data_IF_592821067776
#
_entry.id   IF_592821067776
#
_cell.length_a   1.000
_cell.length_b   1.000
_cell.length_c   1.000
_cell.angle_alpha   90.00
_cell.angle_beta   90.00
_cell.angle_gamma   90.00
#
_symmetry.space_group_name_H-M   'P 1'
#
loop_
_entity.id
_entity.type
_entity.pdbx_description
1 polymer ?
#
# COMPACT_ATOMS: atom_id res chain seq x y z
N UNK A 1 15.58 -10.64 -17.65
CA UNK A 1 14.82 -9.80 -16.94
C UNK A 1 15.61 -8.41 -16.73
N UNK A 2 16.95 -7.72 -16.87
CA UNK A 2 17.08 -6.98 -16.22
C UNK A 2 17.35 -5.67 -17.30
N UNK A 3 16.85 -5.61 -18.36
CA UNK A 3 17.11 -4.98 -19.30
C UNK A 3 14.98 -4.31 -18.80
N UNK A 4 14.25 -4.97 -18.96
CA UNK A 4 13.08 -4.62 -18.54
C UNK A 4 13.04 -3.83 -17.11
N UNK A 5 13.94 -4.47 -15.83
CA UNK A 5 13.73 -3.82 -14.91
C UNK A 5 14.39 -2.18 -15.07
N UNK A 6 15.70 -2.35 -15.93
CA UNK A 6 16.21 -1.48 -15.78
C UNK A 6 14.95 -0.15 -16.60
N UNK A 7 14.12 -0.66 -17.63
CA UNK A 7 13.29 0.12 -18.32
C UNK A 7 12.38 0.59 -17.00
N UNK A 8 11.71 -0.28 -16.58
CA UNK A 8 10.64 -0.23 -15.87
C UNK A 8 11.16 0.89 -15.00
N UNK A 9 12.11 0.64 -13.65
CA UNK A 9 12.95 1.83 -12.76
C UNK A 9 13.01 3.30 -13.66
N UNK A 10 13.26 3.15 -14.77
CA UNK A 10 13.78 4.87 -15.22
C UNK A 10 12.74 5.45 -15.65
N UNK A 11 11.54 4.57 -15.91
CA UNK A 11 10.20 4.73 -16.63
C UNK A 11 9.81 5.46 -15.75
N UNK A 12 9.88 4.67 -14.23
CA UNK A 12 9.01 5.15 -13.11
C UNK A 12 9.66 6.25 -12.25
N UNK A 13 10.62 6.70 -12.10
CA UNK A 13 11.58 7.67 -12.10
C UNK A 13 11.48 9.15 -12.33
N UNK A 14 11.00 9.03 -13.44
CA UNK A 14 11.14 10.36 -14.76
C UNK A 14 9.85 10.45 -14.40
N UNK A 15 9.00 9.74 -14.04
CA UNK A 15 7.40 9.93 -14.22
C UNK A 15 7.14 10.37 -12.95
N UNK A 16 7.75 9.80 -11.48
CA UNK A 16 7.81 10.53 -10.26
C UNK A 16 7.91 11.86 -10.35
N UNK A 17 9.30 11.92 -11.03
CA UNK A 17 10.17 13.19 -10.79
C UNK A 17 9.33 14.19 -11.60
N UNK A 18 8.85 14.20 -12.60
CA UNK A 18 8.12 15.07 -13.51
C UNK A 18 6.68 15.66 -13.05
N UNK A 19 5.65 14.34 -12.00
CA UNK A 19 5.10 14.65 -11.27
C UNK A 19 5.00 15.59 -10.05
N UNK A 20 6.21 15.13 -9.07
CA UNK A 20 6.80 16.50 -8.36
C UNK A 20 7.62 17.19 -8.61
N UNK A 21 8.15 17.63 -9.92
CA UNK A 21 8.51 18.63 -10.24
C UNK A 21 7.29 19.81 -10.85
N UNK A 22 6.94 19.50 -11.65
CA UNK A 22 6.00 19.82 -12.18
C UNK A 22 4.54 20.50 -11.34
N UNK A 23 4.42 19.85 -10.43
CA UNK A 23 3.18 20.08 -9.36
C UNK A 23 4.02 21.38 -8.25
N UNK A 24 5.13 20.81 -7.86
CA UNK A 24 5.90 22.14 -7.16
C UNK A 24 6.29 23.27 -8.04
N UNK A 25 6.22 23.34 -9.79
CA UNK A 25 6.25 24.48 -10.64
C UNK A 25 5.39 25.63 -10.73
N UNK A 26 3.66 24.03 -10.69
CA UNK A 26 2.81 24.78 -10.43
C UNK A 26 2.00 25.67 -9.31
N UNK A 27 2.43 24.86 -8.43
CA UNK A 27 2.18 25.33 -6.90
C UNK A 27 2.97 25.99 -5.87
N UNK A 28 4.41 25.87 -6.27
CA UNK A 28 4.87 26.31 -4.79
C UNK A 28 4.88 25.70 -3.78
N UNK A 29 5.04 26.63 -2.52
CA UNK A 29 5.02 25.72 -1.26
C UNK A 29 3.69 25.26 -0.97
N UNK A 30 2.95 26.19 -2.25
CA UNK A 30 1.21 26.29 -1.36
C UNK A 30 0.68 24.08 -2.33
N UNK A 31 1.56 23.74 -2.51
CA UNK A 31 1.05 22.59 -2.94
C UNK A 31 0.99 21.64 -2.20
N UNK A 32 -0.53 21.22 -2.55
CA UNK A 32 -1.50 20.11 -1.60
C UNK A 32 -1.07 18.65 -1.59
N UNK A 33 -1.29 18.47 -0.40
CA UNK A 33 -0.63 16.77 0.03
C UNK A 33 -1.22 15.74 -1.40
N UNK A 34 -2.80 16.08 -1.64
CA UNK A 34 -3.22 15.57 -2.60
C UNK A 34 -4.16 16.51 -3.85
N UNK A 35 -3.17 16.96 -5.11
CA UNK A 35 -3.43 17.55 -6.12
C UNK A 35 -4.99 17.44 -5.86
N UNK A 36 -5.64 16.13 -6.36
CA UNK A 36 -7.20 16.05 -6.90
C UNK A 36 -7.81 17.00 -5.66
N UNK A 37 -7.42 17.11 -4.80
CA UNK A 37 -8.42 17.78 -3.64
C UNK A 37 -8.55 18.95 -3.18
N UNK A 38 -6.58 19.46 -3.55
CA UNK A 38 -6.58 20.79 -3.79
C UNK A 38 -7.02 21.39 -4.33
N UNK A 39 -7.10 21.62 -5.48
CA UNK A 39 -7.98 22.18 -6.50
C UNK A 39 -9.54 23.03 -6.35
N UNK A 40 -9.07 24.07 -5.51
CA UNK A 40 -10.00 24.68 -5.27
C UNK A 40 -11.30 25.79 -6.38
N UNK A 41 -10.61 25.25 -7.57
CA UNK A 41 -10.88 26.24 -8.46
C UNK A 41 -11.37 24.76 -9.69
N UNK A 42 -12.10 24.30 -9.72
CA UNK A 42 -13.16 24.21 -10.08
C UNK A 42 -13.56 24.36 -11.90
N UNK A 43 -12.20 24.46 -12.62
CA UNK A 43 -12.85 24.67 -13.88
C UNK A 43 -11.46 24.00 -14.76
N UNK A 44 -11.11 22.83 -15.90
CA UNK A 44 -12.82 22.33 -16.22
C UNK A 44 -13.08 20.87 -15.17
N UNK A 45 -14.02 20.83 -14.27
CA UNK A 45 -14.22 19.51 -13.75
C UNK A 45 -14.58 17.95 -14.20
N UNK A 46 -14.61 18.59 -15.64
CA UNK A 46 -14.78 17.07 -16.20
C UNK A 46 -13.26 16.07 -16.09
N UNK A 47 -12.09 17.04 -16.27
CA UNK A 47 -10.97 16.16 -16.37
C UNK A 47 -10.64 16.18 -14.65
N UNK A 48 -11.29 16.44 -13.18
CA UNK A 48 -11.14 15.95 -12.82
C UNK A 48 -12.10 14.23 -12.22
N UNK A 49 -13.47 14.70 -12.76
CA UNK A 49 -13.85 13.60 -13.25
C UNK A 49 -13.40 12.28 -13.45
N UNK A 50 -12.65 12.67 -14.31
CA UNK A 50 -11.85 11.52 -15.29
C UNK A 50 -11.27 10.99 -14.17
N UNK A 51 -10.26 11.73 -13.91
CA UNK A 51 -9.26 11.51 -13.09
C UNK A 51 -9.51 10.72 -11.65
N UNK A 52 -10.45 11.03 -11.10
CA UNK A 52 -11.25 10.14 -10.10
C UNK A 52 -11.62 9.03 -11.15
N UNK A 53 -12.76 8.67 -11.94
CA UNK A 53 -12.84 7.82 -12.58
C UNK A 53 -11.82 6.54 -12.47
N UNK A 54 -10.67 6.91 -13.27
CA UNK A 54 -8.81 6.31 -13.47
C UNK A 54 -8.48 6.20 -12.32
N UNK A 55 -8.63 6.68 -11.01
CA UNK A 55 -8.36 6.25 -9.55
C UNK A 55 -9.26 5.07 -9.19
N UNK A 56 -10.64 5.43 -9.65
CA UNK A 56 -11.02 3.65 -8.59
C UNK A 56 -11.06 2.87 -9.61
N UNK A 57 -11.12 2.99 -11.09
CA UNK A 57 -10.86 1.44 -11.93
C UNK A 57 -9.94 0.98 -11.21
N UNK A 58 -8.36 1.75 -11.47
CA UNK A 58 -7.16 1.67 -10.74
C UNK A 58 -7.36 0.64 -9.30
N UNK A 59 -7.90 1.30 -8.47
CA UNK A 59 -7.63 1.23 -6.83
C UNK A 59 -8.64 -0.15 -6.97
N UNK A 60 -9.86 -0.50 -7.38
CA UNK A 60 -10.79 -1.22 -7.19
C UNK A 60 -9.58 -2.65 -8.23
N UNK A 61 -9.15 -2.70 -8.84
CA UNK A 61 -8.25 -3.57 -9.00
C UNK A 61 -7.31 -3.80 -8.30
N UNK A 62 -6.46 -2.73 -7.78
CA UNK A 62 -5.47 -3.20 -6.76
C UNK A 62 -5.97 -3.98 -5.76
N UNK A 63 -7.06 -3.67 -5.22
CA UNK A 63 -7.80 -3.96 -3.77
C UNK A 63 -8.03 -5.43 -4.23
N UNK A 64 -8.58 -6.05 -5.04
CA UNK A 64 -8.58 -6.97 -5.75
C UNK A 64 -7.95 -7.82 -5.67
N UNK A 65 -6.96 -7.74 -5.98
CA UNK A 65 -5.46 -8.16 -6.66
C UNK A 65 -4.70 -8.69 -4.95
N UNK A 66 -4.74 -7.28 -4.61
CA UNK A 66 -3.62 -7.54 -3.18
C UNK A 66 -3.95 -8.37 -1.91
N UNK A 67 -5.25 -8.25 -2.00
CA UNK A 67 -6.53 -8.65 -1.03
C UNK A 67 -6.06 -10.71 -1.32
N UNK A 68 -6.27 -10.95 -2.53
CA UNK A 68 -5.98 -12.65 -2.41
C UNK A 68 -4.98 -13.21 -2.17
N UNK A 69 -3.52 -13.00 -2.08
CA UNK A 69 -2.62 -13.35 -0.68
C UNK A 69 -3.13 -13.73 0.57
N UNK A 70 -3.58 -12.53 1.39
CA UNK A 70 -3.97 -12.53 2.46
C UNK A 70 -5.41 -13.43 2.70
N UNK A 71 -5.89 -13.52 1.91
CA UNK A 71 -7.21 -14.40 1.93
C UNK A 71 -6.89 -15.79 2.27
N UNK A 72 -6.26 -15.94 0.92
CA UNK A 72 -5.16 -17.05 0.29
C UNK A 72 -4.53 -17.91 2.00
N UNK A 73 -3.70 -16.86 2.73
CA UNK A 73 -2.84 -16.93 3.51
C UNK A 73 -3.97 -17.61 4.72
N UNK A 74 -5.09 -16.30 5.07
CA UNK A 74 -5.27 -16.61 6.45
C UNK A 74 -6.51 -18.39 6.09
N UNK A 75 -7.14 -18.31 5.17
CA UNK A 75 -8.21 -19.72 4.56
C UNK A 75 -7.71 -20.83 4.45
N UNK A 76 -6.31 -20.83 3.98
CA UNK A 76 -5.20 -22.18 4.32
C UNK A 76 -4.99 -22.19 5.65
N UNK A 77 -4.57 -21.16 6.60
CA UNK A 77 -4.12 -21.10 7.92
C UNK A 77 -5.17 -21.95 8.63
N UNK A 78 -6.50 -21.30 8.56
CA UNK A 78 -7.47 -21.84 9.21
C UNK A 78 -7.86 -23.20 9.13
N UNK A 79 -7.92 -23.30 7.74
CA UNK A 79 -8.42 -24.64 7.67
C UNK A 79 -7.57 -26.42 7.72
N UNK A 80 -6.19 -25.48 7.78
CA UNK A 80 -5.12 -26.53 8.64
C UNK A 80 -5.03 -26.70 10.10
N UNK A 81 -5.66 -25.62 10.72
CA UNK A 81 -5.71 -25.44 12.38
C UNK A 81 -7.00 -26.39 12.50
N UNK A 82 -8.09 -26.05 11.74
CA UNK A 82 -9.22 -26.43 11.92
C UNK A 82 -9.93 -28.16 11.21
N UNK A 83 -9.29 -28.37 10.75
CA UNK A 83 -9.99 -29.93 9.68
C UNK A 83 -11.19 -30.18 10.18
N UNK A 84 -11.59 -30.49 11.19
CA UNK A 84 -12.41 -31.11 11.39
C UNK A 84 -13.96 -29.99 11.58
N UNK A 85 -13.54 -29.14 11.65
CA UNK A 85 -14.83 -27.77 11.20
C UNK A 85 -15.63 -27.57 9.57
N UNK A 86 -16.83 -28.15 10.30
CA UNK A 86 -18.10 -28.28 9.12
C UNK A 86 -18.14 -26.72 8.31
N UNK A 87 -17.94 -25.74 9.03
CA UNK A 87 -17.98 -24.13 8.65
C UNK A 87 -16.48 -23.64 7.52
N UNK A 88 -15.63 -24.54 8.20
CA UNK A 88 -13.90 -24.35 7.94
C UNK A 88 -13.67 -24.94 6.75
N UNK A 89 -14.05 -26.23 6.30
CA UNK A 89 -13.47 -27.24 5.27
C UNK A 89 -14.83 -27.39 4.82
N UNK A 90 -16.07 -27.27 4.62
CA UNK A 90 -17.55 -27.68 3.85
C UNK A 90 -17.56 -26.72 2.81
N UNK A 91 -17.30 -27.21 1.79
CA UNK A 91 -18.16 -26.12 0.57
C UNK A 91 -19.29 -26.59 -0.15
N UNK A 92 -20.22 -25.50 -0.06
CA UNK A 92 -21.57 -25.87 -0.37
C UNK A 92 -21.92 -25.79 -1.76
N UNK A 93 -21.95 -26.25 -2.35
CA UNK A 93 -22.40 -26.12 -4.31
C UNK A 93 -23.34 -25.51 -4.18
N UNK A 94 -23.57 -24.28 -4.59
CA UNK A 94 -25.51 -23.52 -4.55
C UNK A 94 -25.18 -23.49 -6.71
N UNK A 95 -26.09 -24.10 -7.01
CA UNK A 95 -26.51 -24.00 -8.17
C UNK A 95 -26.79 -22.75 -9.02
N UNK A 96 -26.36 -21.86 -9.53
CA UNK A 96 -26.92 -20.81 -10.11
C UNK A 96 -27.61 -21.02 -11.50
N UNK A 97 -28.82 -20.61 -11.42
CA UNK A 97 -29.33 -20.85 -13.25
C UNK A 97 -28.42 -20.20 -14.19
N UNK A 98 -27.78 -20.63 -15.31
CA UNK A 98 -27.87 -20.36 -16.59
C UNK A 98 -25.96 -20.53 -16.05
N UNK A 99 -25.40 -20.68 -15.12
CA UNK A 99 -23.60 -21.14 -14.74
C UNK A 99 -23.57 -22.11 -14.10
N UNK A 100 -21.93 -22.18 -14.35
CA UNK A 100 -21.42 -23.47 -13.42
C UNK A 100 -22.06 -23.60 -12.07
N UNK A 101 -22.21 -24.78 -11.37
CA UNK A 101 -22.20 -24.11 -9.88
C UNK A 101 -20.87 -24.02 -9.00
N UNK A 102 -21.55 -22.97 -8.07
CA UNK A 102 -20.64 -21.92 -7.16
C UNK A 102 -20.69 -22.44 -5.86
N UNK A 103 -19.09 -22.96 -5.54
CA UNK A 103 -18.31 -23.45 -4.25
C UNK A 103 -18.14 -22.60 -3.30
N UNK A 104 -19.60 -22.21 -2.14
CA UNK A 104 -19.65 -21.55 -1.29
C UNK A 104 -18.75 -22.00 0.03
N UNK A 105 -18.12 -21.51 0.07
CA UNK A 105 -17.69 -21.55 1.14
C UNK A 105 -17.87 -20.61 2.83
N UNK A 106 -18.76 -21.06 3.70
CA UNK A 106 -19.38 -20.19 4.63
C UNK A 106 -18.30 -19.00 5.82
N UNK A 107 -17.18 -19.54 5.85
CA UNK A 107 -15.85 -19.12 6.53
C UNK A 107 -15.35 -18.14 5.54
N UNK A 108 -15.09 -18.14 4.47
CA UNK A 108 -14.71 -17.73 3.54
C UNK A 108 -15.50 -16.07 3.03
N UNK A 109 -16.85 -16.25 3.16
CA UNK A 109 -17.95 -15.39 3.20
C UNK A 109 -17.94 -14.84 4.45
N UNK A 110 -17.81 -14.93 5.20
CA UNK A 110 -17.97 -14.27 6.65
C UNK A 110 -16.89 -13.47 6.94
N UNK A 111 -15.72 -14.38 6.66
CA UNK A 111 -14.13 -13.83 7.23
C UNK A 111 -14.50 -12.35 6.29
N UNK A 112 -13.95 -12.26 5.10
CA UNK A 112 -13.68 -11.51 4.21
C UNK A 112 -15.35 -10.50 4.10
N UNK A 113 -16.16 -10.61 4.29
CA UNK A 113 -16.91 -9.68 4.49
C UNK A 113 -16.88 -9.21 6.08
N UNK A 114 -16.41 -9.85 7.20
CA UNK A 114 -15.98 -8.90 8.05
C UNK A 114 -14.60 -7.94 7.85
N UNK A 115 -13.80 -8.31 7.02
CA UNK A 115 -12.15 -7.64 6.37
C UNK A 115 -12.61 -6.38 5.27
N UNK A 116 -13.59 -6.76 4.77
CA UNK A 116 -14.07 -5.42 4.16
C UNK A 116 -14.92 -4.54 5.13
N UNK A 117 -15.75 -4.80 5.76
CA UNK A 117 -16.35 -4.01 6.78
C UNK A 117 -14.87 -3.19 7.71
N UNK A 118 -13.97 -3.74 7.82
CA UNK A 118 -13.20 -3.65 9.40
C UNK A 118 -12.24 -2.75 8.37
N UNK A 119 -11.73 -2.80 7.04
CA UNK A 119 -11.19 -2.07 6.44
C UNK A 119 -11.84 -0.59 5.89
N UNK A 120 -12.67 -1.16 5.83
CA UNK A 120 -14.28 0.44 5.54
C UNK A 120 -14.29 1.68 6.29
N UNK A 121 -14.25 0.48 7.80
CA UNK A 121 -14.50 1.46 8.96
C UNK A 121 -13.44 2.09 9.15
N UNK A 122 -11.93 1.42 9.04
CA UNK A 122 -10.82 2.04 9.18
C UNK A 122 -10.54 3.07 8.38
N UNK A 123 -10.84 3.00 7.00
CA UNK A 123 -10.49 4.35 6.34
C UNK A 123 -11.86 5.35 6.58
N UNK A 124 -12.73 4.86 7.24
CA UNK A 124 -13.59 6.42 7.30
C UNK A 124 -12.89 7.15 8.61
N UNK A 125 -12.50 6.24 9.80
CA UNK A 125 -11.78 6.97 10.65
C UNK A 125 -10.20 7.78 10.64
N UNK A 126 -9.96 7.22 9.58
CA UNK A 126 -8.39 8.27 8.85
C UNK A 126 -8.26 8.33 7.77
N UNK A 127 -9.01 10.01 7.90
CA UNK A 127 -9.07 10.75 6.34
C UNK A 127 -7.43 10.79 5.84
N UNK A 128 -6.26 10.75 6.53
CA UNK A 128 -4.97 11.28 6.66
C UNK A 128 -4.09 10.17 5.61
N UNK A 129 -4.75 10.19 4.19
CA UNK A 129 -3.96 9.42 3.84
C UNK A 129 -2.82 9.45 3.25
N UNK A 130 -1.96 10.21 3.26
CA UNK A 130 -0.83 10.74 3.15
C UNK A 130 0.43 10.20 4.29
N UNK A 131 -0.02 10.91 5.24
CA UNK A 131 0.59 10.23 6.95
C UNK A 131 0.33 8.84 7.07
N UNK A 132 -0.03 7.85 6.59
CA UNK A 132 -0.24 6.93 6.86
C UNK A 132 0.77 5.88 5.65
N UNK A 133 0.39 6.70 4.72
CA UNK A 133 1.47 5.79 3.59
C UNK A 133 2.69 6.28 3.89
N UNK A 134 2.96 7.39 4.29
CA UNK A 134 4.37 7.90 5.21
C UNK A 134 4.67 6.91 6.27
N UNK A 135 3.73 6.27 6.92
CA UNK A 135 4.04 5.59 7.69
C UNK A 135 4.30 4.06 7.76
N UNK A 136 3.37 3.69 7.05
CA UNK A 136 3.64 2.18 6.38
C UNK A 136 4.93 1.99 5.12
N UNK A 137 4.90 3.39 4.70
CA UNK A 137 6.30 3.41 3.67
C UNK A 137 7.45 3.17 4.41
N UNK A 138 7.85 3.88 5.42
CA UNK A 138 8.91 4.27 6.47
C UNK A 138 9.17 2.83 6.90
N UNK A 139 8.41 2.15 7.26
CA UNK A 139 8.00 0.70 8.46
C UNK A 139 8.51 -0.41 7.14
N UNK A 140 7.95 -0.06 6.02
CA UNK A 140 8.33 -1.34 5.60
C UNK A 140 9.49 -1.52 4.38
N UNK A 141 10.00 0.19 4.19
CA UNK A 141 10.91 0.78 3.29
C UNK A 141 12.53 -0.19 3.42
N UNK A 142 12.70 0.42 5.00
CA UNK A 142 14.16 0.06 5.40
C UNK A 142 14.13 -1.80 5.23
N UNK A 143 13.29 -2.53 6.38
CA UNK A 143 13.82 -3.54 6.44
C UNK A 143 13.63 -4.31 5.15
N UNK A 144 12.40 -4.14 4.08
CA UNK A 144 12.09 -5.08 3.10
C UNK A 144 12.71 -4.95 2.01
N UNK A 145 12.87 -3.84 1.77
CA UNK A 145 13.44 -3.28 0.01
C UNK A 145 15.12 -2.56 0.73
N UNK A 146 15.28 -2.14 1.45
CA UNK A 146 17.56 -2.52 1.93
C UNK A 146 17.67 -3.52 2.62
N UNK A 147 17.39 -3.83 3.84
CA UNK A 147 18.36 -4.06 5.02
C UNK A 147 17.85 -5.71 4.44
N UNK A 148 17.24 -6.71 4.10
CA UNK A 148 16.93 -8.17 3.80
C UNK A 148 17.28 -7.89 2.63
N UNK A 149 17.49 -7.37 1.24
CA UNK A 149 17.92 -7.60 0.45
C UNK A 149 19.61 -7.29 0.17
N UNK A 150 20.13 -6.09 0.78
CA UNK A 150 21.61 -5.74 1.10
C UNK A 150 22.13 -7.39 1.89
N UNK A 151 22.09 -7.59 2.93
CA UNK A 151 21.75 -8.91 3.64
C UNK A 151 22.15 -10.40 2.90
N UNK A 152 20.86 -10.48 2.54
CA UNK A 152 20.75 -11.47 1.25
C UNK A 152 21.73 -11.39 0.39
N UNK A 153 22.13 -10.44 -0.34
CA UNK A 153 23.36 -10.44 -1.12
C UNK A 153 24.63 -10.37 -0.64
N UNK A 154 24.71 -9.77 0.60
CA UNK A 154 26.36 -10.27 1.24
C UNK A 154 26.72 -11.55 1.51
N UNK A 155 25.24 -12.27 1.98
CA UNK A 155 25.36 -13.81 2.28
C UNK A 155 25.92 -14.37 1.12
N UNK A 156 24.64 -14.20 0.15
CA UNK A 156 24.92 -15.08 -1.49
C UNK A 156 26.14 -14.63 -2.11
N UNK A 157 26.91 -14.09 -2.12
CA UNK A 157 28.20 -13.22 -2.76
C UNK A 157 28.92 -13.76 -1.39
N UNK A 158 29.34 -14.01 -0.53
CA UNK A 158 30.19 -14.02 0.71
C UNK A 158 31.15 -13.22 1.04
N UNK A 159 30.38 -11.64 0.31
CA UNK A 159 31.34 -10.55 0.94
C UNK A 159 32.04 -10.28 2.12
N UNK A 160 33.46 -10.39 2.02
CA UNK A 160 34.21 -10.61 3.36
C UNK A 160 33.55 -9.19 4.08
N UNK A 161 33.58 -9.54 5.54
CA UNK A 161 33.51 -8.57 6.22
C UNK A 161 34.57 -7.50 6.25
N UNK A 162 34.08 -6.23 6.12
CA UNK A 162 35.26 -4.48 6.11
C UNK A 162 35.84 -5.10 4.77
N UNK A 163 35.40 -5.38 3.42
CA UNK A 163 35.99 -5.00 2.27
C UNK A 163 34.71 -4.07 1.93
N UNK A 164 35.46 -3.13 1.09
CA UNK A 164 35.09 -1.73 0.54
C UNK A 164 33.69 -1.88 0.21
N UNK A 165 33.34 -2.99 -0.80
CA UNK A 165 32.00 -3.68 -1.10
C UNK A 165 31.27 -3.44 0.16
N UNK A 166 31.41 -4.42 1.20
CA UNK A 166 30.65 -4.27 2.38
C UNK A 166 30.42 -3.32 3.29
N UNK A 167 31.35 -2.29 3.24
CA UNK A 167 31.26 -1.03 3.75
C UNK A 167 30.43 0.08 3.22
N UNK A 168 30.38 -0.19 2.00
CA UNK A 168 29.95 0.92 1.10
C UNK A 168 28.11 0.13 1.21
N UNK A 169 27.68 -1.16 0.65
CA UNK A 169 26.43 -1.55 1.74
C UNK A 169 25.86 -1.24 2.89
N UNK A 170 26.62 -1.59 3.93
CA UNK A 170 26.33 -1.07 5.09
C UNK A 170 25.91 0.23 5.09
N UNK A 171 26.59 1.64 4.85
CA UNK A 171 26.50 2.78 4.72
C UNK A 171 24.98 3.03 3.97
N UNK A 172 24.73 2.47 2.83
CA UNK A 172 23.43 2.67 2.20
C UNK A 172 22.54 1.95 3.04
N UNK A 173 22.34 0.75 3.72
CA UNK A 173 21.56 0.50 4.69
C UNK A 173 21.63 1.36 5.58
N UNK A 174 22.04 1.60 6.18
CA UNK A 174 22.01 2.33 8.07
C UNK A 174 22.03 3.95 7.30
N UNK A 175 22.05 4.56 6.18
CA UNK A 175 21.59 6.10 5.22
C UNK A 175 19.66 5.83 5.54
N UNK A 176 19.47 4.56 4.43
CA UNK A 176 18.41 4.24 4.32
C UNK A 176 17.53 4.47 5.80
N UNK A 177 18.04 3.69 6.91
CA UNK A 177 17.45 3.40 8.10
C UNK A 177 17.09 4.80 8.55
N UNK A 178 18.10 5.92 8.31
CA UNK A 178 18.05 6.78 9.14
C UNK A 178 16.94 7.96 8.56
N UNK A 179 17.05 7.72 7.34
CA UNK A 179 15.89 8.27 6.34
C UNK A 179 14.56 7.70 6.83
N UNK A 180 14.39 6.39 6.73
CA UNK A 180 13.14 5.69 6.90
C UNK A 180 12.94 6.71 8.45
N UNK A 181 13.70 6.80 9.29
CA UNK A 181 13.32 7.21 11.18
C UNK A 181 12.73 8.40 10.67
N UNK A 182 13.35 9.22 10.10
CA UNK A 182 13.21 10.75 9.86
C UNK A 182 11.58 10.53 8.95
N UNK A 183 11.11 10.34 8.25
CA UNK A 183 9.98 9.87 7.14
C UNK A 183 9.04 9.28 8.32
N UNK A 184 9.31 8.31 9.32
CA UNK A 184 8.29 7.99 10.31
C UNK A 184 7.96 9.16 11.46
N UNK A 185 8.82 9.43 12.00
CA UNK A 185 8.56 10.82 12.70
C UNK A 185 7.90 12.06 12.24
N UNK A 186 8.46 12.25 11.01
CA UNK A 186 7.22 13.68 10.24
C UNK A 186 6.03 13.25 10.13
N UNK A 187 5.68 11.54 9.25
CA UNK A 187 4.67 11.18 9.04
C UNK A 187 3.51 11.40 10.68
N UNK A 188 4.13 10.70 11.63
CA UNK A 188 3.70 10.58 13.15
C UNK A 188 3.21 11.88 13.44
N UNK A 189 4.43 13.11 13.05
CA UNK A 189 3.38 14.46 13.60
C UNK A 189 2.55 15.01 12.70
N UNK A 190 2.49 14.67 11.78
CA UNK A 190 1.44 14.88 11.02
C UNK A 190 0.20 14.46 11.17
N UNK A 191 -0.35 13.13 11.37
CA UNK A 191 -1.09 12.41 12.25
C UNK A 191 -1.59 12.81 13.57
N UNK A 192 -0.91 13.29 14.46
CA UNK A 192 -1.08 13.79 15.58
C UNK A 192 -1.44 15.74 15.37
N UNK A 193 -0.72 16.37 14.35
CA UNK A 193 -1.20 17.28 14.12
C UNK A 193 -2.66 17.60 13.75
N UNK A 194 -3.35 16.16 13.08
CA UNK A 194 -4.28 16.28 12.08
C UNK A 194 -5.21 16.13 13.16
N UNK A 195 -5.21 14.78 14.02
CA UNK A 195 -6.05 14.34 15.13
C UNK A 195 -6.26 15.53 15.81
N UNK A 196 -5.85 16.39 16.15
CA UNK A 196 -5.99 17.48 17.12
C UNK A 196 -7.28 18.38 17.09
N UNK A 197 -7.37 18.55 15.02
CA UNK A 197 -8.57 19.24 14.63
C UNK A 197 -9.52 18.51 14.17
N UNK A 198 -9.09 17.32 14.14
CA UNK A 198 -10.57 16.10 13.40
C UNK A 198 -11.31 15.85 14.50
N UNK A 199 -12.71 15.77 14.12
CA UNK A 199 -14.24 15.37 14.84
C UNK A 199 -14.54 14.09 14.14
N UNK A 200 -14.17 12.86 14.79
CA UNK A 200 -14.66 12.01 13.88
C UNK A 200 -16.38 12.00 13.91
N UNK A 201 -16.69 11.80 12.63
CA UNK A 201 -18.32 11.63 12.24
C UNK A 201 -19.24 12.99 12.39
N UNK A 202 -18.19 14.46 12.60
CA UNK A 202 -18.88 15.41 12.22
C UNK A 202 -19.15 16.38 11.15
N UNK A 203 -20.27 15.90 10.73
CA UNK A 203 -20.89 16.49 8.79
C UNK A 203 -21.39 18.42 9.87
N UNK A 204 -20.45 19.12 9.76
CA UNK A 204 -20.84 20.50 9.78
C UNK A 204 -20.53 21.58 8.89
#
# INVERSE_FOLDING_TARGET
MKNATLISVSVTTVFYMLCGCFGYAAFGDHAPDNLLTGFGFYDPYWLLDIANIAIVVHLVGAYQVYCQPLFAFIEKTAAEWYPNSKFITKNISVPIPGYKSYNLNLFRLVWRTIFVIISTFISMLLPFFSDIVGILGAFGFWPLTVYYPVEMYIAQKKIPKWSRKWVGLQILSVTCLIVSIAAAAGSFAGVVSDLKVYKPFKFT
#
